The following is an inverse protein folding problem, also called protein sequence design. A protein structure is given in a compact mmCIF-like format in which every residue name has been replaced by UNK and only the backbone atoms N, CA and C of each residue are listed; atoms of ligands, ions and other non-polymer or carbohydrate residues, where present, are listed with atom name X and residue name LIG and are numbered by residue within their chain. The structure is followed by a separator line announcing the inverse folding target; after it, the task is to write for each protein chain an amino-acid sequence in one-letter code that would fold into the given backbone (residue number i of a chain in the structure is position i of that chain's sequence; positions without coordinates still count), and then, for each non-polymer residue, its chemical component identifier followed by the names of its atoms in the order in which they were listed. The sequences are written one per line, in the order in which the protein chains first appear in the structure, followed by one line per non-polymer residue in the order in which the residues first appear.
data_IF_472263027328
#
_entry.id   IF_472263027328
#
_cell.length_a   1.000
_cell.length_b   1.000
_cell.length_c   1.000
_cell.angle_alpha   90.00
_cell.angle_beta   90.00
_cell.angle_gamma   90.00
#
_symmetry.space_group_name_H-M   'P 1'
#
loop_
_entity.id
_entity.type
_entity.pdbx_description
1 polymer ?
#
# COMPACT_ATOMS: atom_id res chain seq x y z
N UNK A 1 27.56 70.65 -28.51
CA UNK A 1 28.72 69.70 -28.14
C UNK A 1 29.69 69.89 -27.00
N UNK A 2 28.24 70.44 -26.17
CA UNK A 2 28.82 70.34 -24.31
C UNK A 2 28.50 69.27 -23.56
N UNK A 3 27.41 68.68 -23.79
CA UNK A 3 26.79 67.40 -23.00
C UNK A 3 27.86 65.99 -22.90
N UNK A 4 28.34 65.96 -24.59
CA UNK A 4 29.16 64.42 -24.83
C UNK A 4 30.47 64.54 -24.04
N UNK A 5 31.23 65.65 -23.71
CA UNK A 5 32.26 66.08 -22.87
C UNK A 5 32.43 65.80 -21.50
N UNK A 6 31.83 66.58 -20.69
CA UNK A 6 30.51 65.84 -19.43
C UNK A 6 31.00 64.72 -19.17
N UNK A 7 29.99 63.65 -20.26
CA UNK A 7 29.83 62.55 -19.81
C UNK A 7 31.27 61.28 -19.98
N UNK A 8 32.20 62.08 -20.44
CA UNK A 8 33.04 61.71 -20.68
C UNK A 8 34.03 61.78 -19.18
N UNK A 9 33.98 63.04 -18.77
CA UNK A 9 34.96 63.28 -17.70
C UNK A 9 33.93 62.57 -16.57
N UNK A 10 33.42 61.70 -16.16
CA UNK A 10 32.17 60.90 -15.07
C UNK A 10 32.89 60.12 -15.33
N UNK A 11 33.40 59.29 -16.44
CA UNK A 11 34.00 58.07 -16.69
C UNK A 11 35.25 57.84 -16.11
N UNK A 12 35.98 58.97 -15.46
CA UNK A 12 37.59 58.54 -15.23
C UNK A 12 37.61 58.78 -13.71
N UNK A 13 36.73 58.63 -12.89
CA UNK A 13 36.99 58.89 -11.26
C UNK A 13 36.79 57.21 -10.86
N UNK A 14 38.10 56.86 -10.34
CA UNK A 14 37.40 55.25 -9.70
C UNK A 14 36.70 54.71 -8.86
N UNK A 15 36.04 55.60 -7.97
CA UNK A 15 34.97 55.36 -7.65
C UNK A 15 33.80 54.90 -8.59
N UNK A 16 33.40 55.72 -9.80
CA UNK A 16 32.37 55.44 -10.99
C UNK A 16 32.40 53.84 -11.47
N UNK A 17 33.86 53.22 -11.52
CA UNK A 17 33.90 52.16 -11.80
C UNK A 17 33.77 51.07 -11.35
N UNK A 18 34.47 50.92 -9.59
CA UNK A 18 34.63 50.14 -8.47
C UNK A 18 32.41 50.17 -8.71
N UNK A 19 32.23 51.43 -8.24
CA UNK A 19 30.34 51.29 -8.22
C UNK A 19 29.43 50.30 -9.54
N UNK A 20 30.60 50.75 -10.63
CA UNK A 20 29.39 49.72 -11.95
C UNK A 20 29.96 47.85 -11.95
N UNK A 21 31.32 48.04 -11.61
CA UNK A 21 31.75 46.64 -11.24
C UNK A 21 31.25 45.84 -10.10
N UNK A 22 30.66 46.59 -8.63
CA UNK A 22 29.37 45.74 -7.87
C UNK A 22 28.26 45.75 -8.15
N UNK A 23 27.83 46.13 -9.24
CA UNK A 23 26.37 46.32 -9.61
C UNK A 23 26.13 44.71 -11.07
N UNK A 24 27.11 44.51 -11.71
CA UNK A 24 27.39 43.28 -12.39
C UNK A 24 26.87 41.73 -11.83
N UNK A 25 27.56 41.57 -10.52
CA UNK A 25 27.86 40.48 -9.53
C UNK A 25 26.76 39.84 -9.32
N UNK A 26 25.43 40.47 -9.05
CA UNK A 26 24.48 39.92 -8.78
C UNK A 26 23.04 39.85 -9.56
N UNK A 27 23.50 39.38 -10.76
CA UNK A 27 22.49 38.07 -11.56
C UNK A 27 23.65 36.48 -11.73
N UNK A 28 23.34 36.29 -10.49
CA UNK A 28 23.64 34.69 -10.46
C UNK A 28 22.28 33.77 -10.93
N UNK A 29 22.59 33.35 -12.50
CA UNK A 29 20.61 32.85 -12.42
C UNK A 29 20.45 31.46 -11.66
N UNK A 30 19.06 31.68 -11.30
CA UNK A 30 18.49 30.64 -10.37
C UNK A 30 18.06 29.79 -11.45
N UNK A 31 18.49 29.64 -12.51
CA UNK A 31 18.06 29.05 -13.65
C UNK A 31 18.35 27.31 -13.93
N UNK A 32 19.36 26.94 -12.55
CA UNK A 32 19.92 25.87 -13.16
C UNK A 32 19.32 24.38 -11.78
N UNK A 33 18.34 25.22 -11.36
CA UNK A 33 17.58 23.94 -10.53
C UNK A 33 16.26 23.29 -11.50
N UNK A 34 15.74 24.21 -12.34
CA UNK A 34 14.74 23.16 -12.61
C UNK A 34 14.82 22.15 -13.74
N UNK A 35 16.03 21.52 -13.54
CA UNK A 35 16.06 20.59 -14.81
C UNK A 35 17.03 20.02 -14.47
N UNK A 36 17.15 19.28 -13.22
CA UNK A 36 18.58 18.28 -12.27
C UNK A 36 17.20 17.17 -12.22
N UNK A 37 18.05 15.96 -12.70
CA UNK A 37 17.32 15.28 -13.00
C UNK A 37 18.59 13.97 -12.26
N UNK A 38 17.80 12.71 -11.43
CA UNK A 38 18.51 11.52 -11.15
C UNK A 38 17.65 10.27 -11.81
N UNK A 39 19.24 9.56 -11.89
CA UNK A 39 18.88 7.93 -12.32
C UNK A 39 18.38 7.08 -11.33
N UNK A 40 17.57 6.28 -11.39
CA UNK A 40 16.88 5.47 -10.28
C UNK A 40 16.80 3.83 -11.63
N UNK A 41 16.47 2.85 -10.54
CA UNK A 41 16.27 1.63 -10.80
C UNK A 41 15.08 0.92 -10.45
N UNK A 42 14.18 0.57 -11.84
CA UNK A 42 12.79 0.44 -11.17
C UNK A 42 12.79 -1.15 -10.80
N UNK A 43 11.75 -1.59 -9.89
CA UNK A 43 11.40 -2.89 -9.27
C UNK A 43 11.66 -4.26 -10.55
N UNK A 44 11.75 -4.10 -11.75
CA UNK A 44 11.89 -5.08 -12.78
C UNK A 44 13.20 -4.93 -13.16
N UNK A 45 14.02 -3.92 -12.89
CA UNK A 45 15.21 -3.59 -12.98
C UNK A 45 15.99 -2.77 -14.08
N UNK A 46 15.20 -1.92 -14.60
CA UNK A 46 15.05 -0.77 -15.53
C UNK A 46 15.83 0.45 -15.01
N UNK A 47 17.13 1.06 -15.65
CA UNK A 47 17.54 2.18 -15.44
C UNK A 47 16.28 3.11 -16.21
N UNK A 48 15.42 3.99 -15.18
CA UNK A 48 14.98 5.60 -15.58
C UNK A 48 15.64 6.63 -14.76
N UNK A 49 15.54 7.64 -15.48
CA UNK A 49 15.57 9.24 -15.25
C UNK A 49 14.41 9.52 -15.01
N UNK A 50 14.06 10.52 -13.69
CA UNK A 50 13.12 11.11 -13.51
C UNK A 50 13.90 12.60 -13.03
N UNK A 51 12.90 13.42 -12.83
CA UNK A 51 12.92 14.98 -12.21
C UNK A 51 14.03 14.66 -10.91
N UNK A 52 14.89 15.48 -10.36
CA UNK A 52 15.11 15.70 -8.92
C UNK A 52 13.71 16.04 -8.00
N UNK A 53 12.86 16.92 -8.27
CA UNK A 53 11.55 17.41 -7.62
C UNK A 53 10.65 16.54 -8.47
N UNK A 54 9.66 15.79 -8.04
CA UNK A 54 8.40 15.07 -9.17
C UNK A 54 7.44 15.75 -8.47
N UNK A 55 6.38 16.57 -9.14
CA UNK A 55 5.64 17.15 -8.44
C UNK A 55 4.36 16.52 -9.69
N UNK A 56 4.41 16.00 -10.25
CA UNK A 56 2.86 15.51 -10.99
C UNK A 56 3.49 13.98 -11.15
N UNK A 57 2.49 13.10 -11.03
CA UNK A 57 2.41 11.39 -11.19
C UNK A 57 1.11 11.44 -12.04
N UNK A 58 0.78 10.57 -12.47
CA UNK A 58 -0.01 9.73 -13.23
C UNK A 58 -0.15 8.19 -13.04
N UNK A 59 -1.11 7.69 -11.65
CA UNK A 59 -0.88 6.36 -11.61
C UNK A 59 -1.70 5.32 -12.49
N UNK A 60 -1.08 4.46 -12.68
CA UNK A 60 -1.99 3.01 -13.68
C UNK A 60 -2.57 1.95 -13.01
N UNK A 61 -2.60 2.20 -11.46
CA UNK A 61 -3.19 0.99 -10.68
C UNK A 61 -4.00 1.11 -9.86
N UNK A 62 -4.69 1.05 -9.31
CA UNK A 62 -5.54 0.84 -7.89
C UNK A 62 -4.65 1.35 -6.79
N UNK A 63 -3.84 -0.02 -6.54
CA UNK A 63 -2.72 -0.06 -5.77
C UNK A 63 -1.57 1.12 -5.45
N UNK A 64 -1.18 1.39 -6.76
CA UNK A 64 -0.37 2.68 -6.77
C UNK A 64 -0.65 3.71 -6.13
N UNK A 65 -2.49 3.86 -6.84
CA UNK A 65 -3.35 4.84 -6.39
C UNK A 65 -3.48 5.06 -4.63
N UNK A 66 -3.87 4.05 -3.74
CA UNK A 66 -3.96 4.08 -2.68
C UNK A 66 -2.68 4.12 -1.46
N UNK A 67 -1.74 3.93 -2.25
CA UNK A 67 0.05 4.32 -2.05
C UNK A 67 0.05 5.40 -1.61
N UNK A 68 -0.04 5.74 -2.85
CA UNK A 68 0.24 7.54 -2.94
C UNK A 68 -0.90 8.39 -1.86
N UNK A 69 -1.81 8.02 -1.36
CA UNK A 69 -2.58 8.44 -0.55
C UNK A 69 -2.19 8.00 0.96
N UNK A 70 -2.12 6.74 0.79
CA UNK A 70 -1.41 6.65 2.22
C UNK A 70 -0.07 7.43 2.79
N UNK A 71 0.41 7.66 1.92
CA UNK A 71 1.60 8.60 1.99
C UNK A 71 1.37 10.02 2.07
N UNK A 72 0.14 10.08 1.93
CA UNK A 72 -0.34 11.75 2.17
C UNK A 72 0.19 12.65 0.68
N UNK A 73 0.14 12.40 -0.37
CA UNK A 73 0.85 12.74 -1.47
C UNK A 73 -0.03 12.61 -2.64
N UNK A 74 -1.45 12.70 -2.37
CA UNK A 74 -2.75 13.01 -3.11
C UNK A 74 -2.48 14.45 -4.26
N UNK A 75 -1.99 15.35 -3.70
CA UNK A 75 -1.78 16.78 -4.24
C UNK A 75 -0.71 16.42 -5.35
N UNK A 76 0.31 15.45 -5.56
CA UNK A 76 1.38 15.27 -6.65
C UNK A 76 0.55 14.43 -7.98
N UNK A 77 -0.95 13.64 -7.16
CA UNK A 77 -1.86 12.77 -8.28
C UNK A 77 -2.22 13.66 -9.33
N UNK A 78 -1.57 13.64 -10.58
CA UNK A 78 -2.75 14.80 -11.54
C UNK A 78 -3.66 13.69 -11.96
N UNK A 79 -3.90 11.95 -12.40
CA UNK A 79 -4.58 11.50 -13.13
C UNK A 79 -4.17 10.36 -12.19
N UNK A 80 -5.54 9.12 -12.65
CA UNK A 80 -5.26 7.80 -12.43
C UNK A 80 -6.31 6.77 -13.16
N UNK A 81 -6.42 5.60 -13.21
CA UNK A 81 -7.60 4.85 -13.52
C UNK A 81 -8.95 4.49 -13.18
N UNK A 82 -10.15 4.30 -14.19
CA UNK A 82 -11.08 3.97 -13.56
C UNK A 82 -10.99 3.23 -12.69
N UNK A 83 -10.15 2.33 -12.08
CA UNK A 83 -10.71 1.60 -11.22
C UNK A 83 -10.47 2.13 -9.81
N UNK A 84 -9.68 3.37 -10.00
CA UNK A 84 -9.10 3.98 -8.67
C UNK A 84 -10.31 4.60 -7.89
N UNK A 85 -10.74 3.87 -7.37
CA UNK A 85 -11.82 4.27 -6.17
C UNK A 85 -12.06 4.33 -5.08
N UNK A 86 -10.43 3.85 -4.37
CA UNK A 86 -10.29 3.86 -2.94
C UNK A 86 -8.88 4.98 -3.07
N UNK A 87 -9.08 5.91 -1.88
CA UNK A 87 -9.83 5.98 -0.83
C UNK A 87 -11.25 6.83 -1.82
N UNK A 88 -11.93 6.96 -1.81
CA UNK A 88 -13.36 7.72 -2.49
C UNK A 88 -13.02 9.13 -2.68
N UNK A 89 -12.35 9.67 -2.30
CA UNK A 89 -11.45 11.58 -3.10
C UNK A 89 -10.31 10.58 -4.35
N UNK A 90 -10.09 9.50 -4.69
CA UNK A 90 -9.21 9.30 -5.80
C UNK A 90 -10.31 8.94 -7.03
N UNK A 91 -11.58 8.80 -7.24
CA UNK A 91 -13.15 9.26 -7.55
C UNK A 91 -12.87 10.55 -8.46
N UNK A 92 -12.34 11.70 -8.01
CA UNK A 92 -12.30 12.82 -8.43
C UNK A 92 -11.12 13.44 -9.27
N UNK A 93 -10.33 12.46 -9.27
CA UNK A 93 -8.90 12.81 -9.91
C UNK A 93 -9.49 12.67 -11.99
N UNK A 94 -8.69 12.93 -12.81
CA UNK A 94 -8.86 12.67 -14.22
C UNK A 94 -8.23 11.40 -14.41
N UNK A 95 -9.32 10.84 -15.09
CA UNK A 95 -8.99 8.89 -15.54
C UNK A 95 -8.59 9.11 -16.97
N UNK A 96 -7.21 8.17 -17.08
CA UNK A 96 -6.61 7.86 -18.05
C UNK A 96 -7.17 6.40 -18.78
N UNK A 97 -8.12 6.11 -18.44
CA UNK A 97 -8.87 4.59 -18.63
C UNK A 97 -8.65 3.35 -17.69
N UNK A 98 -8.54 2.36 -18.96
CA UNK A 98 -8.30 1.12 -18.17
C UNK A 98 -6.63 0.77 -17.82
N UNK A 99 -6.59 0.15 -16.37
CA UNK A 99 -5.12 0.04 -16.28
C UNK A 99 -4.02 -1.32 -17.22
N UNK A 100 -4.67 -2.13 -17.76
CA UNK A 100 -4.38 -2.60 -18.52
C UNK A 100 -4.27 -2.11 -19.78
N UNK A 101 -4.91 -1.29 -20.39
CA UNK A 101 -5.23 -0.36 -21.73
C UNK A 101 -5.56 0.96 -21.55
N UNK A 102 -4.03 1.48 -20.82
CA UNK A 102 -4.23 3.32 -21.02
C UNK A 102 -4.50 4.07 -21.79
N UNK A 103 -5.28 4.79 -21.57
CA UNK A 103 -5.10 5.74 -22.82
C UNK A 103 -3.41 6.81 -22.71
N UNK A 104 -2.85 6.62 -23.76
CA UNK A 104 -1.26 7.22 -23.51
C UNK A 104 -1.62 8.44 -24.05
N UNK A 105 -2.69 9.04 -25.14
CA UNK A 105 -2.80 10.53 -25.20
C UNK A 105 -3.56 11.14 -23.59
N UNK A 106 -4.35 10.45 -23.02
CA UNK A 106 -4.64 11.15 -21.75
C UNK A 106 -3.53 11.29 -21.07
N UNK A 107 -2.80 10.38 -20.35
CA UNK A 107 -1.56 10.53 -20.23
C UNK A 107 -0.63 11.72 -20.36
N UNK A 108 -0.44 11.78 -21.36
CA UNK A 108 0.47 12.76 -21.96
C UNK A 108 0.08 13.80 -21.74
N UNK A 109 -1.41 14.13 -21.66
CA UNK A 109 -2.11 15.16 -21.92
C UNK A 109 -2.50 15.81 -20.43
N UNK A 110 -2.00 15.41 -19.50
CA UNK A 110 -1.33 15.35 -17.74
C UNK A 110 -0.26 15.97 -17.72
N UNK A 111 1.08 15.86 -18.74
CA UNK A 111 1.92 16.41 -18.24
C UNK A 111 3.09 16.07 -17.11
N UNK A 112 2.68 14.59 -16.62
CA UNK A 112 3.33 13.54 -15.90
C UNK A 112 4.69 14.20 -15.73
N UNK A 113 5.51 13.99 -14.37
CA UNK A 113 6.98 13.86 -14.33
C UNK A 113 7.28 12.81 -14.69
N UNK A 114 6.51 12.02 -13.70
CA UNK A 114 6.60 10.45 -13.43
C UNK A 114 5.16 9.46 -13.62
N UNK A 115 5.03 8.38 -13.88
CA UNK A 115 4.49 7.26 -14.28
C UNK A 115 4.40 6.59 -13.30
N UNK A 116 3.87 5.84 -12.60
CA UNK A 116 3.67 4.72 -11.57
C UNK A 116 2.96 3.33 -12.76
N UNK A 117 3.82 2.35 -12.43
CA UNK A 117 3.06 1.54 -13.16
C UNK A 117 3.27 0.23 -12.23
N UNK A 118 2.73 -1.24 -11.96
CA UNK A 118 2.70 -2.45 -11.82
C UNK A 118 2.84 -3.44 -12.54
N UNK A 119 3.41 -4.67 -12.61
CA UNK A 119 3.14 -5.63 -12.91
C UNK A 119 2.48 -6.27 -12.87
N UNK A 120 1.83 -6.49 -11.71
CA UNK A 120 0.26 -7.80 -11.64
C UNK A 120 -0.82 -6.91 -12.31
N UNK A 121 -0.73 -5.83 -13.02
CA UNK A 121 -1.79 -5.57 -14.05
C UNK A 121 -1.76 -4.67 -15.29
N UNK A 122 -0.11 -3.80 -15.48
CA UNK A 122 0.13 -2.99 -16.35
C UNK A 122 0.70 -4.12 -17.55
N UNK A 123 0.47 -3.41 -18.75
CA UNK A 123 1.33 -4.11 -19.45
C UNK A 123 2.75 -3.82 -19.89
N UNK A 124 3.71 -4.58 -20.13
CA UNK A 124 5.09 -3.87 -20.51
C UNK A 124 5.38 -2.88 -21.65
N UNK A 125 3.99 -2.98 -22.39
CA UNK A 125 3.80 -2.54 -23.82
C UNK A 125 3.63 -0.39 -23.29
N UNK A 126 2.72 -0.98 -22.35
CA UNK A 126 2.79 0.38 -21.99
C UNK A 126 3.48 1.99 -21.29
N UNK A 127 4.91 1.08 -20.49
CA UNK A 127 5.99 1.65 -20.20
C UNK A 127 7.01 1.69 -21.37
N UNK A 128 6.80 0.79 -22.13
CA UNK A 128 7.68 0.98 -23.48
C UNK A 128 7.11 2.36 -23.91
N UNK A 129 5.63 2.47 -24.80
CA UNK A 129 5.24 3.42 -25.01
C UNK A 129 5.47 4.68 -24.79
N UNK A 130 5.08 5.13 -23.35
CA UNK A 130 5.68 6.22 -22.18
C UNK A 130 7.09 6.65 -22.40
N UNK A 131 7.96 5.51 -22.31
CA UNK A 131 9.18 5.90 -22.69
C UNK A 131 9.44 6.49 -24.22
N UNK A 132 8.70 6.27 -24.81
CA UNK A 132 9.62 6.59 -26.24
C UNK A 132 9.03 8.20 -26.66
N UNK A 133 8.00 8.39 -25.48
CA UNK A 133 7.44 9.81 -25.35
C UNK A 133 8.18 10.83 -24.39
N UNK A 134 9.01 10.31 -23.95
CA UNK A 134 10.15 11.00 -23.01
C UNK A 134 9.31 10.62 -21.10
N UNK A 135 8.48 9.96 -21.01
CA UNK A 135 7.80 10.07 -19.95
C UNK A 135 8.48 8.99 -19.37
N UNK A 136 8.81 8.88 -17.80
CA UNK A 136 9.54 8.57 -17.29
C UNK A 136 8.34 7.20 -16.45
N UNK A 137 8.75 5.95 -16.63
CA UNK A 137 7.41 4.79 -15.63
C UNK A 137 8.63 4.21 -14.74
N UNK A 138 7.91 4.31 -13.68
CA UNK A 138 8.27 3.52 -12.23
C UNK A 138 7.20 2.54 -12.30
N UNK A 139 7.99 1.01 -12.54
CA UNK A 139 7.23 0.35 -12.53
C UNK A 139 7.51 -1.03 -11.09
N UNK A 140 6.41 -0.91 -10.29
CA UNK A 140 6.99 -1.97 -8.87
C UNK A 140 6.37 -3.49 -9.34
N UNK A 141 7.10 -4.46 -8.59
CA UNK A 141 7.03 -6.06 -8.83
C UNK A 141 6.57 -6.63 -7.37
N UNK A 142 5.79 -6.31 -6.55
CA UNK A 142 5.88 -7.05 -5.55
C UNK A 142 4.75 -8.75 -5.57
N UNK A 143 5.59 -9.23 -4.75
CA UNK A 143 5.02 -10.59 -4.73
C UNK A 143 5.29 -11.42 -3.66
N UNK A 144 4.95 -10.52 -2.41
CA UNK A 144 5.22 -10.24 -0.97
C UNK A 144 4.52 -9.39 -0.13
N UNK A 145 4.02 -9.58 0.95
CA UNK A 145 3.87 -8.12 1.59
C UNK A 145 4.99 -7.54 2.48
N UNK A 146 6.32 -8.41 2.84
CA UNK A 146 7.17 -6.96 2.51
C UNK A 146 7.41 -6.49 1.54
N UNK A 147 7.79 -7.27 0.16
CA UNK A 147 8.30 -6.62 -0.85
C UNK A 147 6.71 -5.23 -1.65
N UNK A 148 5.89 -5.77 -1.26
CA UNK A 148 5.10 -4.23 -0.94
C UNK A 148 5.25 -3.19 0.01
N UNK A 149 5.96 -3.42 1.58
CA UNK A 149 6.48 -2.19 2.03
C UNK A 149 7.68 -2.06 1.54
N UNK A 150 8.60 -2.45 1.13
CA UNK A 150 9.81 -2.21 0.28
C UNK A 150 9.00 -1.24 -1.40
N UNK A 151 8.18 -1.63 -2.04
CA UNK A 151 8.16 -0.73 -2.89
C UNK A 151 7.28 0.50 -2.11
N UNK A 152 6.67 0.68 -1.14
CA UNK A 152 6.38 1.60 -0.47
C UNK A 152 7.26 2.36 -0.28
N UNK A 153 7.83 2.34 0.20
CA UNK A 153 9.26 2.88 0.90
C UNK A 153 9.98 3.75 -0.56
N UNK A 154 10.14 2.58 -1.72
CA UNK A 154 10.77 3.28 -2.52
C UNK A 154 9.85 4.17 -3.50
N UNK A 155 8.78 3.87 -4.13
CA UNK A 155 7.97 5.31 -3.85
C UNK A 155 8.32 6.57 -3.48
N UNK A 156 7.73 6.74 -1.62
CA UNK A 156 8.15 7.52 -1.21
C UNK A 156 9.30 8.16 -1.28
N UNK A 157 10.58 7.62 -1.32
CA UNK A 157 11.83 7.93 -1.45
C UNK A 157 12.21 8.92 -2.93
N UNK A 158 10.62 8.10 -3.84
CA UNK A 158 11.07 8.62 -4.91
C UNK A 158 10.44 10.00 -5.60
N UNK A 159 9.84 10.74 -4.45
CA UNK A 159 8.47 11.52 -4.34
C UNK A 159 8.90 12.16 -3.28
N UNK A 160 10.11 12.42 -2.82
CA UNK A 160 11.03 13.09 -1.87
C UNK A 160 10.25 13.00 -0.31
N UNK A 161 9.73 12.21 -0.15
CA UNK A 161 8.82 11.57 1.24
C UNK A 161 9.66 10.85 1.69
N UNK A 162 10.90 10.56 2.24
CA UNK A 162 11.17 9.12 2.80
C UNK A 162 10.94 9.38 4.26
N UNK A 163 10.82 10.28 4.64
CA UNK A 163 10.29 10.32 5.87
C UNK A 163 9.10 9.82 6.38
N UNK A 164 7.87 10.14 5.35
CA UNK A 164 6.42 9.70 5.77
C UNK A 164 6.61 8.24 4.75
N UNK A 165 7.23 7.72 4.21
CA UNK A 165 7.34 6.21 4.13
C UNK A 165 8.05 5.48 5.04
N UNK A 166 8.80 6.09 5.75
CA UNK A 166 9.65 5.40 6.71
C UNK A 166 8.53 5.32 8.18
N UNK A 167 7.93 6.67 8.37
CA UNK A 167 6.43 6.16 9.14
C UNK A 167 5.89 5.43 9.11
N UNK A 168 5.41 5.23 7.76
CA UNK A 168 4.24 4.41 7.32
C UNK A 168 4.39 3.32 7.30
N UNK A 169 5.66 2.70 6.75
CA UNK A 169 6.13 1.43 6.68
C UNK A 169 6.25 0.73 7.92
N UNK A 170 6.97 2.10 9.12
CA UNK A 170 7.16 1.14 10.26
C UNK A 170 5.95 0.93 10.86
N UNK A 171 4.85 1.53 10.85
CA UNK A 171 3.45 1.36 11.56
C UNK A 171 3.15 -0.02 10.74
N UNK A 172 3.05 -0.32 9.50
CA UNK A 172 2.41 -1.05 9.15
C UNK A 172 3.47 -2.70 9.36
N UNK A 173 4.77 -2.64 9.90
CA UNK A 173 5.41 -3.45 10.10
C UNK A 173 5.54 -3.96 11.26
N UNK A 174 4.63 -2.63 12.66
CA UNK A 174 4.39 -2.85 13.87
C UNK A 174 3.45 -3.31 13.89
N UNK A 175 2.37 -3.57 13.25
CA UNK A 175 1.27 -3.94 13.18
C UNK A 175 0.83 -5.32 12.97
N UNK A 176 2.01 -5.93 11.87
CA UNK A 176 2.41 -7.12 10.64
C UNK A 176 3.28 -7.96 12.63
N UNK A 177 4.05 -7.39 13.32
CA UNK A 177 4.98 -8.20 13.66
C UNK A 177 3.82 -8.76 15.12
N UNK A 178 2.77 -7.62 15.70
CA UNK A 178 2.09 -7.49 16.96
C UNK A 178 0.94 -9.25 16.48
N UNK A 179 0.59 -8.86 15.23
CA UNK A 179 -0.24 -9.99 14.40
C UNK A 179 0.44 -11.35 14.44
N UNK A 180 1.96 -11.14 14.37
CA UNK A 180 2.50 -12.61 14.21
C UNK A 180 3.01 -13.17 15.70
N UNK A 181 3.19 -12.42 16.01
CA UNK A 181 3.18 -12.59 17.74
C UNK A 181 2.10 -13.29 18.18
N UNK A 182 0.65 -12.93 17.77
CA UNK A 182 -0.47 -13.60 18.07
C UNK A 182 -1.09 -14.66 18.08
N UNK A 183 0.15 -14.90 16.59
CA UNK A 183 -0.85 -16.00 15.84
C UNK A 183 0.23 -17.21 16.10
N UNK A 184 1.69 -16.84 16.90
CA UNK A 184 2.66 -17.98 17.13
C UNK A 184 2.69 -19.01 17.38
N UNK A 185 1.63 -19.36 18.39
CA UNK A 185 1.39 -21.00 19.21
C UNK A 185 -0.20 -21.37 18.40
N UNK A 186 -0.24 -20.62 16.63
CA UNK A 186 -1.67 -21.50 16.62
C UNK A 186 -1.14 -22.13 15.26
N UNK A 187 -1.67 -23.33 15.27
CA UNK A 187 -1.75 -24.03 13.72
C UNK A 187 -2.43 -23.07 12.41
N UNK A 188 -1.64 -23.53 11.55
CA UNK A 188 -2.02 -22.91 10.75
C UNK A 188 -3.26 -23.46 10.15
N UNK A 189 -4.15 -22.73 9.22
CA UNK A 189 -5.52 -22.77 9.30
C UNK A 189 -5.42 -23.27 7.05
N UNK A 190 -6.43 -24.17 7.16
CA UNK A 190 -6.14 -24.70 5.57
C UNK A 190 -7.40 -24.17 4.87
N UNK A 191 -6.80 -22.97 3.94
CA UNK A 191 -7.71 -21.88 2.77
C UNK A 191 -7.76 -22.72 1.31
N UNK A 192 -9.40 -22.60 1.11
CA UNK A 192 -9.21 -22.70 -0.17
C UNK A 192 -9.73 -21.22 -0.84
N UNK A 193 -8.79 -20.28 -1.39
CA UNK A 193 -9.20 -19.00 -1.95
C UNK A 193 -9.72 -19.19 -3.25
N UNK A 194 -10.63 -18.83 -4.06
CA UNK A 194 -11.44 -18.74 -4.91
C UNK A 194 -11.08 -17.81 -5.38
N UNK A 195 -10.64 -17.41 -6.97
CA UNK A 195 -10.20 -16.47 -7.46
C UNK A 195 -11.45 -16.25 -8.87
N UNK A 196 -11.94 -17.59 -8.87
CA UNK A 196 -13.35 -17.28 -10.26
C UNK A 196 -13.67 -19.19 -9.92
N UNK A 197 -14.87 -18.96 -9.98
CA UNK A 197 -15.76 -20.37 -9.88
C UNK A 197 -16.17 -21.29 -10.72
N UNK A 198 -16.37 -20.80 -12.11
CA UNK A 198 -16.18 -21.28 -13.10
C UNK A 198 -16.08 -20.74 -14.34
N UNK A 199 -14.44 -21.28 -15.13
CA UNK A 199 -13.64 -22.22 -14.29
C UNK A 199 -13.65 -22.13 -13.28
N UNK A 200 -13.35 -23.42 -12.02
CA UNK A 200 -12.71 -23.17 -10.84
C UNK A 200 -11.39 -22.94 -10.76
N UNK A 201 -11.15 -21.68 -10.57
CA UNK A 201 -9.28 -21.08 -10.55
C UNK A 201 -8.98 -20.75 -9.07
N UNK A 202 -8.07 -20.80 -8.34
CA UNK A 202 -7.42 -20.26 -6.86
C UNK A 202 -6.43 -19.86 -7.37
N UNK A 203 -5.32 -19.51 -5.97
CA UNK A 203 -4.05 -18.55 -5.91
C UNK A 203 -2.91 -20.02 -5.88
N UNK A 204 -1.42 -19.84 -6.43
CA UNK A 204 -0.60 -20.80 -6.41
C UNK A 204 0.08 -19.83 -4.89
N UNK A 205 1.41 -20.80 -4.78
CA UNK A 205 1.94 -20.79 -3.41
C UNK A 205 2.69 -19.18 -3.69
N UNK A 206 3.26 -18.59 -5.01
CA UNK A 206 4.08 -17.87 -5.52
C UNK A 206 3.68 -16.82 -5.49
N UNK A 207 2.10 -16.12 -5.43
CA UNK A 207 1.28 -15.46 -5.33
C UNK A 207 1.26 -14.26 -3.96
N UNK A 208 1.39 -13.15 -4.14
CA UNK A 208 1.27 -12.42 -2.59
C UNK A 208 0.41 -12.58 -2.14
N UNK A 209 -1.19 -12.82 -2.67
CA UNK A 209 -2.28 -13.37 -1.82
C UNK A 209 -1.63 -14.81 -1.00
N UNK A 210 -1.11 -15.53 -1.42
CA UNK A 210 -0.94 -16.63 -0.51
C UNK A 210 0.18 -16.11 0.67
N UNK A 211 1.01 -15.02 0.36
CA UNK A 211 2.01 -14.24 1.04
C UNK A 211 1.15 -13.56 2.49
N UNK A 212 0.08 -13.23 2.10
CA UNK A 212 -0.83 -12.40 2.95
C UNK A 212 -1.58 -13.51 3.87
N UNK A 213 -2.36 -14.71 2.89
CA UNK A 213 -2.50 -15.72 3.81
C UNK A 213 -1.91 -16.02 4.80
N UNK A 214 -0.11 -16.30 4.83
CA UNK A 214 0.69 -16.76 6.19
C UNK A 214 0.32 -15.76 6.69
N UNK A 215 0.30 -14.31 6.72
CA UNK A 215 0.57 -13.54 7.45
C UNK A 215 -0.57 -13.09 8.61
N UNK A 216 -1.65 -13.47 8.05
CA UNK A 216 -3.07 -13.95 8.81
C UNK A 216 -3.13 -15.42 9.30
N UNK A 217 -2.06 -16.42 9.90
CA UNK A 217 -1.81 -17.69 9.90
C UNK A 217 -2.80 -18.85 9.05
N UNK A 218 -2.90 -18.54 8.08
CA UNK A 218 -3.74 -19.29 7.03
C UNK A 218 -2.36 -19.91 5.99
N UNK A 219 -2.98 -21.13 4.73
CA UNK A 219 -2.33 -21.23 4.19
C UNK A 219 -3.20 -22.05 2.60
N UNK A 220 -2.61 -21.85 1.78
CA UNK A 220 -3.49 -22.24 0.87
C UNK A 220 -3.68 -23.79 0.63
N UNK A 221 -4.90 -24.44 0.00
CA UNK A 221 -4.67 -26.34 0.10
C UNK A 221 -3.79 -26.06 -1.26
N UNK A 222 -3.96 -25.09 -2.24
CA UNK A 222 -3.92 -25.51 -3.50
C UNK A 222 -1.82 -25.32 -3.67
N UNK A 223 -1.48 -26.59 -4.12
CA UNK A 223 0.18 -26.53 -3.88
C UNK A 223 0.48 -26.35 -5.74
N UNK A 224 0.26 -25.24 -5.85
CA UNK A 224 0.70 -25.17 -7.39
C UNK A 224 1.76 -23.58 -7.65
N UNK A 225 2.99 -23.99 -8.63
CA UNK A 225 4.17 -22.96 -9.05
C UNK A 225 3.38 -22.02 -10.38
N UNK A 226 2.05 -22.19 -10.52
CA UNK A 226 1.09 -21.28 -11.41
C UNK A 226 0.45 -20.35 -10.74
N UNK A 227 0.96 -19.43 -10.98
CA UNK A 227 0.42 -17.94 -9.76
C UNK A 227 -1.27 -18.08 -9.99
N UNK A 228 -2.08 -18.57 -10.96
CA UNK A 228 -3.30 -18.76 -10.73
C UNK A 228 -3.75 -20.49 -11.58
N UNK A 229 -3.74 -21.22 -10.42
CA UNK A 229 -3.99 -22.77 -11.18
C UNK A 229 -5.41 -22.75 -11.04
N UNK A 230 -6.05 -23.19 -12.68
CA UNK A 230 -7.31 -24.42 -12.48
C UNK A 230 -7.39 -25.55 -12.06
N UNK A 231 -8.07 -25.63 -11.18
CA UNK A 231 -8.25 -26.51 -9.78
C UNK A 231 -9.77 -27.82 -10.39
N UNK A 232 -9.86 -28.78 -10.01
CA UNK A 232 -10.95 -29.72 -10.11
C UNK A 232 -11.69 -29.79 -9.17
N UNK A 233 -12.99 -29.40 -8.68
CA UNK A 233 -13.66 -30.05 -7.58
C UNK A 233 -13.27 -31.27 -6.66
N UNK A 234 -12.85 -32.52 -7.51
CA UNK A 234 -12.20 -33.43 -7.00
C UNK A 234 -11.06 -33.59 -6.19
N UNK A 235 -10.01 -32.76 -6.51
CA UNK A 235 -8.81 -31.61 -5.85
C UNK A 235 -9.56 -31.37 -4.31
N UNK A 236 -10.53 -30.14 -4.42
CA UNK A 236 -10.76 -30.27 -3.18
C UNK A 236 -11.41 -30.69 -2.24
N UNK A 237 -12.61 -31.83 -3.11
CA UNK A 237 -12.93 -32.77 -2.31
C UNK A 237 -12.21 -33.30 -1.22
N UNK A 238 -10.85 -33.69 -1.86
CA UNK A 238 -9.38 -34.66 -1.17
C UNK A 238 -8.99 -33.94 -0.24
N UNK A 239 -8.96 -32.33 -0.51
CA UNK A 239 -8.24 -31.80 0.50
C UNK A 239 -8.97 -31.51 1.67
N UNK A 240 -10.14 -31.18 1.53
CA UNK A 240 -10.94 -30.53 2.87
C UNK A 240 -10.74 -29.49 3.22
N UNK A 241 -10.73 -28.09 2.61
CA UNK A 241 -10.40 -27.15 2.87
C UNK A 241 -11.02 -26.89 4.32
N UNK A 242 -10.49 -26.11 5.79
CA UNK A 242 -10.93 -25.47 6.91
C UNK A 242 -11.80 -24.36 6.45
N UNK A 243 -11.58 -23.38 5.32
CA UNK A 243 -12.49 -22.37 5.20
C UNK A 243 -12.43 -22.29 3.57
N UNK A 244 -13.04 -21.82 3.04
CA UNK A 244 -13.27 -21.31 1.74
C UNK A 244 -13.48 -19.57 1.78
N UNK A 245 -12.47 -18.98 0.84
CA UNK A 245 -12.07 -17.31 0.78
C UNK A 245 -12.46 -17.03 -0.24
N UNK A 246 -13.34 -16.39 -0.32
CA UNK A 246 -13.96 -14.51 -1.64
C UNK A 246 -13.37 -13.80 -1.63
N UNK A 247 -12.86 -13.04 -2.56
CA UNK A 247 -12.73 -11.55 -2.11
C UNK A 247 -13.99 -10.78 -2.59
N UNK A 248 -14.65 -9.86 -2.06
CA UNK A 248 -15.87 -9.35 -2.18
C UNK A 248 -15.65 -8.34 -3.82
N UNK A 249 -17.12 -8.34 -4.50
CA UNK A 249 -16.97 -8.02 -5.93
C UNK A 249 -16.15 -8.64 -6.88
N UNK A 250 -15.93 -9.67 -7.01
CA UNK A 250 -15.16 -10.43 -7.61
C UNK A 250 -16.67 -11.12 -8.54
N UNK A 251 -16.22 -11.14 -10.25
CA UNK A 251 -17.19 -11.04 -10.95
C UNK A 251 -18.04 -12.68 -10.68
N UNK A 252 -19.36 -12.29 -10.65
CA UNK A 252 -20.02 -13.58 -10.47
C UNK A 252 -20.45 -14.05 -8.79
N UNK A 253 -20.07 -12.77 -7.71
CA UNK A 253 -19.96 -13.07 -6.50
C UNK A 253 -21.52 -12.81 -6.41
N UNK A 254 -22.18 -13.58 -5.34
CA UNK A 254 -23.48 -13.10 -4.54
C UNK A 254 -23.31 -13.04 -3.68
N UNK A 255 -24.39 -11.86 -3.03
CA UNK A 255 -24.42 -10.89 -2.25
C UNK A 255 -24.20 -12.14 -0.67
N UNK A 256 -24.45 -13.62 -0.78
CA UNK A 256 -24.39 -14.80 0.08
C UNK A 256 -23.57 -16.12 -0.61
N UNK A 257 -22.20 -16.43 -0.95
CA UNK A 257 -21.55 -16.96 -1.29
C UNK A 257 -21.67 -18.31 -0.73
N UNK A 258 -22.17 -18.68 0.79
CA UNK A 258 -23.12 -19.43 1.51
C UNK A 258 -23.95 -20.16 1.22
N UNK A 259 -24.95 -19.14 1.03
CA UNK A 259 -25.92 -20.39 0.73
C UNK A 259 -25.74 -20.43 -0.97
N UNK A 260 -25.26 -19.67 -1.80
CA UNK A 260 -25.19 -20.65 -2.99
C UNK A 260 -24.23 -21.95 -3.34
N UNK A 261 -23.04 -21.69 -2.65
CA UNK A 261 -22.49 -23.06 -2.39
C UNK A 261 -23.02 -23.98 -1.57
N UNK A 262 -23.92 -24.00 -0.85
CA UNK A 262 -24.73 -24.97 -0.03
C UNK A 262 -26.00 -25.72 -0.90
N UNK A 263 -26.57 -24.93 -2.50
CA UNK A 263 -27.67 -25.50 -3.28
C UNK A 263 -26.44 -26.18 -4.32
N UNK A 264 -25.43 -25.86 -4.48
CA UNK A 264 -24.45 -26.89 -5.60
C UNK A 264 -23.70 -28.30 -5.18
N UNK A 265 -24.49 -29.09 -5.84
CA UNK A 265 -24.15 -30.86 -5.74
C UNK A 265 -22.43 -30.47 -5.16
N UNK A 266 -22.03 -31.49 -4.58
CA UNK A 266 -20.53 -31.66 -4.08
C UNK A 266 -20.10 -30.86 -3.24
N UNK A 267 -20.11 -29.25 -3.67
CA UNK A 267 -19.85 -27.76 -2.32
C UNK A 267 -20.30 -28.26 -1.28
N UNK A 268 -21.46 -28.73 -1.27
CA UNK A 268 -22.76 -28.52 -0.38
C UNK A 268 -22.01 -29.65 0.81
N UNK A 269 -21.59 -30.31 0.33
CA UNK A 269 -20.96 -31.62 0.98
C UNK A 269 -18.96 -31.52 1.84
N UNK A 270 -18.86 -30.80 1.22
CA UNK A 270 -17.61 -30.16 2.17
C UNK A 270 -17.58 -29.31 3.70
N UNK A 271 -16.81 -29.80 4.59
CA UNK A 271 -16.98 -29.87 5.73
C UNK A 271 -17.08 -28.02 6.20
N UNK A 272 -16.32 -27.23 4.87
CA UNK A 272 -16.52 -25.75 4.97
C UNK A 272 -17.85 -25.13 5.14
N UNK A 273 -18.54 -25.31 4.43
CA UNK A 273 -19.68 -25.35 3.40
C UNK A 273 -20.81 -25.76 4.87
N UNK A 274 -21.02 -26.97 5.12
CA UNK A 274 -21.50 -27.39 6.58
C UNK A 274 -21.98 -27.08 7.43
N UNK A 275 -20.09 -26.16 8.13
CA UNK A 275 -19.95 -25.42 9.10
C UNK A 275 -19.91 -24.06 9.23
N UNK A 276 -20.06 -23.47 7.72
CA UNK A 276 -20.19 -22.02 7.41
C UNK A 276 -19.30 -21.45 7.65
N UNK A 277 -17.74 -22.13 6.99
CA UNK A 277 -16.35 -21.39 6.99
C UNK A 277 -16.82 -20.73 5.94
N UNK A 278 -17.26 -19.90 5.49
CA UNK A 278 -17.50 -19.57 4.02
C UNK A 278 -17.31 -18.36 4.39
N UNK A 279 -15.75 -17.04 3.75
CA UNK A 279 -15.34 -15.85 4.18
C UNK A 279 -15.85 -15.03 2.77
N UNK A 280 -16.17 -13.86 2.51
CA UNK A 280 -16.20 -12.97 1.97
C UNK A 280 -15.30 -11.53 2.56
N UNK A 281 -14.12 -11.44 1.83
CA UNK A 281 -13.18 -10.55 2.80
C UNK A 281 -13.13 -9.05 1.55
N UNK A 282 -12.91 -8.01 1.82
CA UNK A 282 -12.52 -7.07 1.43
C UNK A 282 -11.23 -7.24 -0.17
N UNK A 283 -11.70 -7.04 -1.30
CA UNK A 283 -10.92 -6.94 -2.68
C UNK A 283 -10.07 -6.59 -2.56
N UNK A 284 -9.44 -5.78 -1.94
CA UNK A 284 -7.95 -5.30 -1.16
C UNK A 284 -6.81 -6.04 -0.73
N UNK A 285 -7.72 -7.67 -0.41
CA UNK A 285 -6.91 -8.81 -0.77
C UNK A 285 -5.82 -9.01 -1.87
N UNK A 286 -6.56 -8.48 -3.36
CA UNK A 286 -6.08 -8.72 -4.36
C UNK A 286 -4.99 -7.33 -4.53
N UNK A 287 -4.57 -6.16 -4.06
CA UNK A 287 -3.95 -4.69 -4.00
C UNK A 287 -2.75 -5.16 -3.35
N UNK A 288 -1.61 -4.94 -3.64
CA UNK A 288 -0.27 -5.01 -2.61
C UNK A 288 -0.22 -3.49 -2.63
N UNK A 289 -1.10 -2.94 -1.49
CA UNK A 289 -0.84 -1.97 -1.13
C UNK A 289 -0.69 -1.33 0.25
N UNK A 290 -0.90 -0.69 1.08
CA UNK A 290 -0.64 -0.55 2.29
C UNK A 290 -2.37 -0.78 3.16
N UNK A 291 -2.93 -0.81 2.56
CA UNK A 291 -4.50 -1.41 3.21
C UNK A 291 -4.15 -2.78 3.37
N UNK A 292 -4.23 -3.62 2.53
CA UNK A 292 -3.71 -5.17 2.73
C UNK A 292 -3.49 -5.33 4.05
N UNK A 293 -2.59 -4.35 4.66
CA UNK A 293 -2.17 -4.93 6.14
C UNK A 293 -3.35 -4.67 6.96
N UNK A 294 -4.81 -4.01 6.38
CA UNK A 294 -6.38 -4.63 7.52
C UNK A 294 -6.94 -5.20 7.22
N UNK A 295 -6.97 -5.51 6.10
CA UNK A 295 -7.17 -7.19 5.42
C UNK A 295 -6.44 -8.39 5.96
N UNK A 296 -5.51 -8.10 5.83
CA UNK A 296 -5.01 -9.60 6.32
C UNK A 296 -4.92 -9.55 8.27
N UNK A 297 -5.55 -8.47 8.65
CA UNK A 297 -5.84 -8.57 10.40
C UNK A 297 -7.14 -8.84 10.36
N UNK A 298 -7.77 -8.40 9.71
CA UNK A 298 -9.16 -9.11 9.79
C UNK A 298 -9.54 -10.39 9.19
N UNK A 299 -8.91 -10.53 7.85
CA UNK A 299 -8.45 -12.52 8.02
C UNK A 299 -8.09 -13.20 9.12
N UNK A 300 -7.41 -12.53 9.45
CA UNK A 300 -6.82 -13.40 11.11
C UNK A 300 -7.79 -13.75 12.15
N UNK A 301 -8.52 -12.10 12.17
CA UNK A 301 -9.78 -12.58 13.32
C UNK A 301 -11.03 -13.67 12.90
N UNK A 302 -11.27 -13.47 11.64
CA UNK A 302 -12.28 -14.12 11.22
C UNK A 302 -11.71 -15.92 11.47
N UNK A 303 -10.85 -16.47 10.64
CA UNK A 303 -10.00 -17.91 10.86
C UNK A 303 -9.14 -18.30 12.40
N UNK A 304 -9.18 -17.26 13.59
CA UNK A 304 -8.25 -17.49 14.44
C UNK A 304 -9.58 -16.99 15.74
N UNK A 305 -10.54 -16.49 15.65
CA UNK A 305 -11.47 -15.40 16.01
C UNK A 305 -11.16 -16.46 17.93
N UNK A 306 -10.64 -17.15 18.51
CA UNK A 306 -9.94 -17.79 19.51
C UNK A 306 -9.06 -16.57 20.12
N UNK A 307 -8.12 -16.34 18.92
CA UNK A 307 -6.66 -15.91 19.21
C UNK A 307 -7.65 -14.14 19.29
N UNK A 308 -8.20 -13.63 19.63
CA UNK A 308 -8.59 -12.06 19.17
C UNK A 308 -9.65 -12.13 20.56
N UNK A 309 -10.62 -13.27 21.11
CA UNK A 309 -11.10 -13.51 22.53
C UNK A 309 -10.39 -12.81 23.27
N UNK A 310 -10.98 -11.81 24.22
CA UNK A 310 -10.29 -11.22 25.57
C UNK A 310 -10.42 -12.71 26.52
N UNK A 311 -8.74 -12.89 26.58
CA UNK A 311 -9.01 -13.92 27.76
C UNK A 311 -9.92 -14.00 29.01
N UNK A 312 -10.52 -14.85 28.47
CA UNK A 312 -12.00 -15.56 29.23
C UNK A 312 -10.76 -15.92 30.68
N UNK A 313 -10.23 -15.46 31.93
CA UNK A 313 -9.64 -15.90 32.72
C UNK A 313 -8.37 -14.93 33.65
N UNK A 314 -8.90 -14.06 33.40
CA UNK A 314 -7.97 -12.77 35.19
C UNK A 314 -9.12 -13.29 36.02
N UNK A 315 -9.00 -13.90 36.95
CA UNK A 315 -10.01 -14.02 38.30
C UNK A 315 -10.25 -12.03 38.90
N UNK A 316 -11.65 -11.66 38.46
CA UNK A 316 -11.71 -11.03 38.75
C UNK A 316 -11.57 -10.52 40.27
N UNK A 317 -10.10 -10.01 40.89
CA UNK A 317 -10.13 -9.88 42.19
C UNK A 317 -11.10 -8.67 42.46
N UNK A 318 -12.38 -9.36 43.26
CA UNK A 318 -13.42 -8.64 43.93
C UNK A 318 -12.65 -7.12 44.76
N UNK A 319 -13.24 -6.18 44.16
CA UNK A 319 -12.30 -4.96 45.56
C UNK A 319 -13.02 -4.25 46.72
N UNK A 320 -13.42 -6.17 47.36
CA UNK A 320 -13.90 -5.99 48.41
C UNK A 320 -13.09 -6.27 49.51
N UNK A 321 -11.98 -6.97 49.13
CA UNK A 321 -11.06 -7.61 49.92
C UNK A 321 -9.84 -6.07 50.32
N UNK A 322 -9.63 -5.09 50.16
CA UNK A 322 -8.32 -4.14 49.89
C UNK A 322 -9.25 -2.75 50.87
N UNK A 323 -10.38 -3.25 51.37
CA UNK A 323 -10.87 -1.95 52.37
C UNK A 323 -10.83 -2.30 53.79
N UNK A 324 -10.54 -3.75 53.94
CA UNK A 324 -10.61 -4.33 55.51
C UNK A 324 -9.02 -4.65 56.17
N UNK A 325 -7.86 -3.55 55.40
CA UNK A 325 -6.75 -3.47 56.29
C UNK A 325 -6.33 -2.07 56.64
N UNK A 326 -6.71 -0.79 56.16
CA UNK A 326 -6.78 0.31 56.23
C UNK A 326 -6.96 1.06 57.68
N UNK A 327 -7.72 0.43 58.41
CA UNK A 327 -8.48 0.68 59.52
C UNK A 327 -7.77 0.56 60.57
N UNK A 328 -6.59 0.12 60.83
CA UNK A 328 -6.16 -0.28 62.09
C UNK A 328 -4.36 0.26 62.52
N UNK A 329 -4.74 1.50 62.14
CA UNK A 329 -3.23 2.65 63.12
C UNK A 329 -4.05 4.58 63.19
N UNK A 330 -4.69 4.45 63.88
CA UNK A 330 -4.91 5.33 64.39
C UNK A 330 -5.36 6.13 65.74
N UNK A 331 -4.68 5.74 66.78
CA UNK A 331 -4.57 5.58 68.21
C UNK A 331 -3.30 6.20 68.48
N UNK A 332 -2.97 6.92 68.98
CA UNK A 332 -1.73 7.31 69.98
C UNK A 332 -0.47 7.78 69.48
N UNK A 333 -0.17 9.09 69.52
CA UNK A 333 0.71 10.00 70.14
C UNK A 333 -0.18 11.55 70.21
N UNK A 334 -0.08 11.52 71.56
CA UNK A 334 -0.25 12.96 72.37
C UNK A 334 0.74 13.01 72.99
N UNK A 335 1.11 14.33 72.76
CA UNK A 335 2.33 14.61 74.34
C UNK A 335 3.66 14.47 73.93
N UNK A 336 4.93 15.80 73.45
CA UNK A 336 5.57 16.40 74.03
C UNK A 336 6.11 18.01 73.55
N UNK A 337 5.70 18.93 74.05
CA UNK A 337 6.48 20.37 74.07
C UNK A 337 7.59 20.04 74.83
N UNK A 338 8.46 20.55 73.90
CA UNK A 338 9.33 21.70 74.62
C UNK A 338 10.56 22.22 73.25
#
# INVERSE_FOLDING_TARGET
MEFVTILMQALRSPIAAVLFSALIIRAAPTFAAQNATRAVRDEVGRAITVPAEVKRIVSLAPNLTETVYALGLEDLLVGDTNFCDTPEAAKSKPHVGDPQNPNIEAVVALHPDLVLATTSINRPETADALKRLGIPVYTTDPHTVRAMLDSTSHIAEMMGAAQQGEILVGKLQQRLDALHARLSDRPMVHVLFIVWLDPLQSIGQGTFIADALRWAGAESVILSDQNWPQISLEEVVRVQPDYIVFAENHLGATTDELADLRVRPVWRDLDAVETGHVLNISEEIERPSPGLVGVIEQLARDVHPEAFSAAKGLPVVSSSEKLATLTGCAEGFTTCAR
#
